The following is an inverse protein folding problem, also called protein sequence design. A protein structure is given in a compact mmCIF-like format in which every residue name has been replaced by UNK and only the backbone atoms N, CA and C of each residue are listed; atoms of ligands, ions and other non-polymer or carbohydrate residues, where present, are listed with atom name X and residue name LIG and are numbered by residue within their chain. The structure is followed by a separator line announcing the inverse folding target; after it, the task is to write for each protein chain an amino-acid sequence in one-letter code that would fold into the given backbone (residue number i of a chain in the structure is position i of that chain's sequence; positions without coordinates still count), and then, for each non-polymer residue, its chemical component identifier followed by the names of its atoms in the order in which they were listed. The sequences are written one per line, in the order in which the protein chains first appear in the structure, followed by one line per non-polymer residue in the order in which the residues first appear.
data_IF_650871182360
#
_entry.id   IF_650871182360
#
_cell.length_a   1.000
_cell.length_b   1.000
_cell.length_c   1.000
_cell.angle_alpha   90.00
_cell.angle_beta   90.00
_cell.angle_gamma   90.00
#
_symmetry.space_group_name_H-M   'P 1'
#
loop_
_entity.id
_entity.type
_entity.pdbx_description
1 polymer ?
#
# COMPACT_ATOMS: atom_id res chain seq x y z
N UNK A 1 4.90 -10.32 3.85
CA UNK A 1 4.07 -11.52 4.05
C UNK A 1 3.10 -11.85 3.43
N UNK A 2 2.38 -10.72 2.57
CA UNK A 2 1.00 -10.67 1.69
C UNK A 2 1.48 -11.77 0.68
N UNK A 3 2.97 -11.38 -0.33
CA UNK A 3 3.29 -12.65 -1.09
C UNK A 3 3.40 -14.07 -0.97
N UNK A 4 3.51 -14.37 0.57
CA UNK A 4 3.68 -16.31 1.29
C UNK A 4 2.10 -16.38 1.36
N UNK A 5 1.31 -15.27 1.90
CA UNK A 5 -0.09 -15.90 1.61
C UNK A 5 -0.36 -16.44 0.76
N UNK A 6 -0.26 -15.45 -0.75
CA UNK A 6 -0.57 -15.36 -1.60
C UNK A 6 -0.38 -16.46 -2.64
N UNK A 7 1.00 -17.33 -2.67
CA UNK A 7 1.52 -18.50 -2.86
C UNK A 7 1.00 -19.88 -2.98
N UNK A 8 0.88 -19.59 -0.98
CA UNK A 8 0.38 -20.84 -0.61
C UNK A 8 -1.29 -20.89 -0.55
N UNK A 9 -2.06 -19.76 -1.09
CA UNK A 9 -3.43 -19.92 -1.46
C UNK A 9 -4.11 -20.18 -2.94
N UNK A 10 -3.54 -19.41 -3.43
CA UNK A 10 -2.97 -19.56 -5.35
C UNK A 10 -3.40 -21.16 -6.06
N UNK A 11 -2.80 -22.03 -5.36
CA UNK A 11 -3.19 -23.52 -5.63
C UNK A 11 -5.06 -23.36 -5.45
N UNK A 12 -5.01 -23.16 -4.65
CA UNK A 12 -6.59 -23.71 -3.89
C UNK A 12 -7.63 -23.17 -5.40
N UNK A 13 -7.05 -21.81 -6.13
CA UNK A 13 -7.94 -21.44 -7.22
C UNK A 13 -7.42 -21.88 -9.03
N UNK A 14 -6.54 -22.89 -8.52
CA UNK A 14 -6.32 -23.92 -9.99
C UNK A 14 -7.30 -25.07 -9.83
N UNK A 15 -7.57 -25.39 -11.28
CA UNK A 15 -8.71 -26.36 -11.65
C UNK A 15 -7.87 -27.38 -12.28
N UNK A 16 -8.08 -28.66 -12.20
CA UNK A 16 -7.60 -29.95 -12.78
C UNK A 16 -7.66 -30.45 -14.12
N UNK A 17 -8.08 -28.83 -14.80
CA UNK A 17 -8.85 -28.95 -16.31
C UNK A 17 -7.78 -28.46 -17.42
N UNK A 18 -6.36 -27.93 -16.61
CA UNK A 18 -5.01 -27.49 -17.54
C UNK A 18 -4.22 -27.50 -16.79
N UNK A 19 -2.54 -27.22 -16.77
CA UNK A 19 -1.52 -26.86 -16.37
C UNK A 19 -1.42 -26.12 -14.80
N UNK A 20 -1.44 -26.43 -14.32
CA UNK A 20 -1.04 -25.86 -12.79
C UNK A 20 -0.84 -24.67 -12.81
N UNK A 21 0.80 -24.97 -13.38
CA UNK A 21 1.74 -23.41 -12.90
C UNK A 21 1.51 -22.83 -14.08
N UNK A 22 0.53 -22.72 -15.31
CA UNK A 22 0.22 -21.65 -16.30
C UNK A 22 -0.95 -21.02 -15.03
N UNK A 23 -1.71 -21.23 -14.58
CA UNK A 23 -2.94 -21.24 -13.95
C UNK A 23 -2.23 -19.65 -12.85
N UNK A 24 -1.16 -20.60 -11.67
CA UNK A 24 -1.05 -19.77 -11.12
C UNK A 24 0.11 -18.27 -11.50
N UNK A 25 0.83 -19.07 -12.61
CA UNK A 25 1.60 -17.78 -12.98
C UNK A 25 0.87 -16.45 -13.68
N UNK A 26 -0.75 -16.74 -14.10
CA UNK A 26 -1.27 -15.41 -14.28
C UNK A 26 -2.28 -14.85 -13.15
N UNK A 27 -2.42 -16.22 -12.53
CA UNK A 27 -2.67 -15.41 -10.83
C UNK A 27 -1.88 -14.07 -9.99
N UNK A 28 -0.61 -14.55 -9.86
CA UNK A 28 0.63 -13.81 -10.13
C UNK A 28 0.76 -12.73 -11.04
N UNK A 29 0.58 -12.64 -12.05
CA UNK A 29 1.05 -11.57 -13.20
C UNK A 29 -0.36 -10.77 -12.56
N UNK A 30 -1.74 -11.03 -12.69
CA UNK A 30 -2.58 -9.90 -12.25
C UNK A 30 -3.03 -9.19 -10.92
N UNK A 31 -2.02 -10.00 -9.99
CA UNK A 31 -1.29 -9.46 -8.38
C UNK A 31 -0.78 -8.41 -8.59
N UNK A 32 0.37 -9.20 -9.42
CA UNK A 32 1.54 -7.95 -9.80
C UNK A 32 0.84 -6.67 -10.18
N UNK A 33 0.06 -6.96 -11.57
CA UNK A 33 -0.51 -5.53 -12.13
C UNK A 33 -1.76 -4.87 -10.97
N UNK A 34 -2.18 -5.60 -10.19
CA UNK A 34 -3.44 -5.33 -9.15
C UNK A 34 -2.08 -3.48 -8.10
N UNK A 35 -1.03 -4.57 -7.86
CA UNK A 35 0.01 -4.13 -6.73
C UNK A 35 0.91 -2.95 -7.64
N UNK A 36 1.13 -2.64 -9.01
CA UNK A 36 1.67 -1.56 -9.27
C UNK A 36 0.68 -0.70 -9.81
N UNK A 37 -0.82 -0.97 -10.22
CA UNK A 37 -1.71 0.04 -9.84
C UNK A 37 -2.08 0.95 -8.80
N UNK A 38 -2.10 0.09 -7.96
CA UNK A 38 -2.28 0.87 -6.61
C UNK A 38 -1.22 1.57 -5.63
N UNK A 39 0.24 1.36 -5.71
CA UNK A 39 1.12 1.54 -5.86
C UNK A 39 1.20 2.97 -6.48
N UNK A 40 0.97 3.11 -8.00
CA UNK A 40 0.90 3.94 -8.94
C UNK A 40 -0.01 4.97 -8.65
N UNK A 41 -1.56 4.39 -8.20
CA UNK A 41 -2.35 5.72 -7.90
C UNK A 41 -2.12 6.29 -6.43
N UNK A 42 -1.27 5.60 -5.54
CA UNK A 42 -0.62 6.21 -3.97
C UNK A 42 0.20 7.23 -4.69
N UNK A 43 1.01 6.58 -5.29
CA UNK A 43 2.62 7.68 -6.09
C UNK A 43 2.30 8.87 -6.72
N UNK A 44 1.04 8.62 -7.79
CA UNK A 44 0.18 9.83 -8.30
C UNK A 44 -0.19 10.80 -7.44
N UNK A 45 -1.12 10.48 -6.26
CA UNK A 45 -1.83 11.02 -5.30
C UNK A 45 -0.80 12.13 -4.17
N UNK A 46 0.52 10.89 -3.91
CA UNK A 46 1.40 11.70 -3.18
C UNK A 46 2.12 13.13 -3.79
N UNK A 47 2.30 12.66 -5.18
CA UNK A 47 3.38 13.83 -6.13
C UNK A 47 2.14 14.63 -5.83
N UNK A 48 0.86 14.72 -6.69
CA UNK A 48 0.12 15.75 -6.80
C UNK A 48 -0.74 16.51 -5.43
N UNK A 49 0.39 15.75 -4.46
CA UNK A 49 -0.23 16.57 -2.88
C UNK A 49 0.69 17.56 -2.79
N UNK A 50 1.90 16.74 -3.04
CA UNK A 50 3.26 17.67 -3.17
C UNK A 50 3.63 18.61 -3.65
N UNK A 51 2.65 18.53 -4.71
CA UNK A 51 2.72 19.61 -5.81
C UNK A 51 1.67 21.10 -5.61
N UNK A 52 0.67 20.21 -4.54
CA UNK A 52 -0.21 21.40 -4.21
C UNK A 52 0.21 21.55 -2.86
N UNK A 53 0.50 21.12 -2.13
CA UNK A 53 1.40 21.58 -0.94
C UNK A 53 2.51 22.39 -1.08
N UNK A 54 3.17 22.49 -2.23
CA UNK A 54 4.51 23.58 -2.57
C UNK A 54 3.84 24.50 -3.41
N UNK A 55 2.84 25.01 -3.58
CA UNK A 55 1.77 26.40 -3.80
C UNK A 55 1.76 26.98 -2.90
N UNK A 56 1.68 26.56 -1.43
CA UNK A 56 1.95 27.88 -0.29
C UNK A 56 2.88 27.07 1.11
N UNK A 57 4.10 27.46 1.41
CA UNK A 57 4.65 27.01 1.80
C UNK A 57 3.92 26.89 3.59
N UNK A 58 3.20 28.28 3.76
CA UNK A 58 2.24 27.96 5.14
C UNK A 58 1.47 26.69 5.38
N UNK A 59 1.11 25.91 3.87
CA UNK A 59 0.39 24.65 4.66
C UNK A 59 1.66 22.86 4.73
N UNK A 60 2.77 23.13 4.20
CA UNK A 60 3.56 22.50 4.88
C UNK A 60 4.00 22.41 6.23
N UNK A 61 4.30 23.81 6.43
CA UNK A 61 4.33 23.87 7.94
C UNK A 61 3.52 23.27 8.53
N UNK A 62 1.74 23.58 8.63
CA UNK A 62 0.42 22.99 9.17
C UNK A 62 0.35 21.49 9.08
N UNK A 63 0.76 20.96 7.90
CA UNK A 63 0.53 19.31 7.59
C UNK A 63 1.85 18.81 8.44
N UNK A 64 3.43 19.38 8.83
CA UNK A 64 4.15 18.94 9.18
C UNK A 64 4.06 18.43 10.89
N UNK A 65 3.62 20.03 11.37
CA UNK A 65 2.76 20.10 12.60
C UNK A 65 1.46 18.90 12.95
N UNK A 66 0.63 18.87 12.09
CA UNK A 66 -0.36 18.31 12.35
C UNK A 66 0.35 16.75 12.20
N UNK A 67 1.21 16.19 11.14
CA UNK A 67 1.68 15.09 11.42
C UNK A 67 2.37 14.49 12.70
N UNK A 68 3.29 15.50 12.66
CA UNK A 68 4.40 15.47 14.21
C UNK A 68 3.18 15.44 16.05
N UNK A 69 2.53 16.19 15.67
CA UNK A 69 1.13 15.93 16.75
C UNK A 69 0.47 14.72 16.71
N UNK A 70 0.12 14.05 15.49
CA UNK A 70 -0.29 12.88 15.19
C UNK A 70 0.58 11.79 15.82
N UNK A 71 2.28 11.54 15.64
CA UNK A 71 3.16 10.93 15.78
C UNK A 71 3.58 10.82 17.14
N UNK A 72 3.15 11.70 18.14
CA UNK A 72 3.42 12.36 19.24
C UNK A 72 2.43 11.65 20.50
N UNK A 73 0.93 11.79 19.38
CA UNK A 73 -0.34 11.36 20.38
C UNK A 73 -0.20 9.54 19.91
N UNK A 74 0.04 9.26 18.74
CA UNK A 74 0.35 7.48 18.98
C UNK A 74 1.32 7.14 19.49
N UNK A 75 2.54 7.58 19.97
CA UNK A 75 3.38 7.56 20.70
C UNK A 75 3.42 7.43 22.17
N UNK A 76 2.47 8.23 22.72
CA UNK A 76 1.63 8.68 23.98
C UNK A 76 0.63 7.89 23.82
N UNK A 77 -0.43 7.84 23.62
CA UNK A 77 -1.14 6.37 23.21
C UNK A 77 -0.76 4.91 23.58
N UNK A 78 0.62 4.76 22.94
CA UNK A 78 1.33 3.31 22.63
C UNK A 78 1.96 2.99 24.17
N UNK A 79 2.72 4.11 24.71
CA UNK A 79 3.01 4.00 26.15
C UNK A 79 1.60 4.01 27.23
N UNK A 80 0.90 4.70 26.52
CA UNK A 80 -0.21 4.24 27.83
C UNK A 80 -1.35 3.20 27.74
N UNK A 81 -0.87 2.30 26.19
CA UNK A 81 -1.99 1.15 26.39
C UNK A 81 -0.50 -0.62 26.30
N UNK A 82 0.19 -0.23 26.63
CA UNK A 82 1.55 -1.01 27.10
C UNK A 82 1.03 -0.75 28.95
#
# INVERSE_FOLDING_TARGET
KTIVFFVAFLPQFTSDAGPAGAQVALLGLVFAVLAVLSDSTWAVLAGAAKQWFARKPARLDALGAAGGTMMIGLGVTLVATE
#
